data_IF_450644400234
#
_entry.id   IF_450644400234
#
_cell.length_a   1.000
_cell.length_b   1.000
_cell.length_c   1.000
_cell.angle_alpha   90.00
_cell.angle_beta   90.00
_cell.angle_gamma   90.00
#
_symmetry.space_group_name_H-M   'P 1'
#
loop_
_entity.id
_entity.type
_entity.pdbx_description
1 polymer ?
#
# COMPACT_ATOMS: atom_id res chain seq x y z
N UNK A 1 8.89 -1.43 -16.01
CA UNK A 1 8.86 -0.29 -15.04
C UNK A 1 7.67 0.66 -15.49
N UNK A 2 6.92 0.59 -14.37
CA UNK A 2 6.16 2.27 -14.87
C UNK A 2 7.11 3.21 -14.06
N UNK A 3 6.55 4.33 -14.50
CA UNK A 3 7.35 5.60 -14.51
C UNK A 3 7.48 5.97 -13.26
N UNK A 4 7.12 5.48 -11.93
CA UNK A 4 7.20 5.67 -10.58
C UNK A 4 8.04 4.46 -9.74
N UNK A 5 8.33 3.70 -10.38
CA UNK A 5 8.58 2.43 -9.73
C UNK A 5 7.90 1.62 -9.16
N UNK A 6 6.62 1.87 -9.28
CA UNK A 6 5.76 0.46 -8.64
C UNK A 6 5.60 -0.69 -8.92
N UNK A 7 5.83 -1.72 -7.92
CA UNK A 7 5.34 -2.91 -8.18
C UNK A 7 3.52 -3.02 -8.69
N UNK A 8 3.60 -4.21 -9.24
CA UNK A 8 2.06 -4.91 -9.36
C UNK A 8 0.82 -4.46 -8.69
N UNK A 9 1.64 -4.77 -7.68
CA UNK A 9 0.81 -4.92 -6.20
C UNK A 9 0.08 -3.05 -5.89
N UNK A 10 1.16 -2.26 -6.07
CA UNK A 10 0.70 -1.26 -5.73
C UNK A 10 -0.43 -0.50 -6.72
N UNK A 11 0.18 -0.91 -8.12
CA UNK A 11 -1.18 -0.66 -9.17
C UNK A 11 -2.50 -1.44 -8.76
N UNK A 12 -2.08 -2.43 -8.44
CA UNK A 12 -3.32 -3.53 -7.73
C UNK A 12 -4.37 -2.46 -6.66
N UNK A 13 -3.75 -1.76 -5.92
CA UNK A 13 -4.19 -1.28 -4.67
C UNK A 13 -4.59 -0.24 -5.16
N UNK A 14 -3.86 1.20 -5.80
CA UNK A 14 -4.29 1.81 -6.42
C UNK A 14 -5.52 2.08 -7.59
N UNK A 15 -5.72 1.03 -8.39
CA UNK A 15 -6.58 0.62 -9.17
C UNK A 15 -8.00 0.03 -8.61
N UNK A 16 -7.94 0.02 -7.23
CA UNK A 16 -8.92 -0.38 -6.72
C UNK A 16 -9.26 -2.26 -7.03
N UNK A 17 -8.33 -2.63 -7.50
CA UNK A 17 -8.71 -4.17 -7.87
C UNK A 17 -9.18 -5.14 -6.70
N UNK A 18 -9.88 -5.89 -7.28
CA UNK A 18 -10.87 -6.61 -6.25
C UNK A 18 -9.84 -7.81 -5.32
N UNK A 19 -10.52 -8.03 -4.27
CA UNK A 19 -9.86 -8.78 -3.60
C UNK A 19 -9.31 -10.24 -4.13
N UNK A 20 -10.07 -10.71 -5.22
CA UNK A 20 -9.20 -12.27 -5.75
C UNK A 20 -7.94 -11.80 -6.44
N UNK A 21 -7.65 -10.31 -7.26
CA UNK A 21 -6.84 -10.07 -8.22
C UNK A 21 -5.65 -10.22 -6.94
N UNK A 22 -5.67 -9.33 -5.73
CA UNK A 22 -4.69 -8.89 -4.57
C UNK A 22 -4.30 -10.41 -4.28
N UNK A 23 -5.34 -11.27 -3.76
CA UNK A 23 -5.22 -12.56 -3.31
C UNK A 23 -4.06 -13.75 -4.44
N UNK A 24 -4.86 -13.29 -5.43
CA UNK A 24 -3.65 -13.78 -6.43
C UNK A 24 -2.08 -13.41 -6.83
N UNK A 25 -2.13 -11.91 -6.74
CA UNK A 25 -1.18 -11.38 -6.69
C UNK A 25 0.07 -11.98 -5.35
N UNK A 26 -0.51 -12.13 -4.22
CA UNK A 26 -0.48 -12.41 -2.95
C UNK A 26 0.05 -14.08 -2.90
N UNK A 27 -1.00 -14.73 -4.25
CA UNK A 27 -0.55 -16.52 -3.82
C UNK A 27 0.83 -17.12 -4.08
N UNK A 28 1.59 -16.06 -4.22
CA UNK A 28 3.17 -17.14 -4.22
C UNK A 28 3.79 -16.20 -3.19
N UNK A 29 4.18 -16.82 -2.14
CA UNK A 29 4.78 -15.97 -0.90
C UNK A 29 6.31 -15.58 -1.07
N UNK A 30 6.93 -16.00 -2.19
CA UNK A 30 8.03 -15.61 -2.34
C UNK A 30 7.79 -14.27 -3.34
N UNK A 31 6.64 -14.32 -3.82
CA UNK A 31 6.72 -12.89 -4.71
C UNK A 31 6.30 -11.92 -4.01
N UNK A 32 5.27 -12.45 -2.91
CA UNK A 32 4.55 -11.43 -1.92
C UNK A 32 5.19 -10.48 -0.91
N UNK A 33 6.17 -11.54 -0.82
CA UNK A 33 7.87 -11.01 0.46
C UNK A 33 8.08 -9.79 -0.23
N UNK A 34 8.67 -9.70 -1.52
CA UNK A 34 9.65 -8.79 -2.33
C UNK A 34 8.47 -8.21 -2.78
N UNK A 35 7.07 -8.36 -3.21
CA UNK A 35 6.62 -6.82 -3.70
C UNK A 35 6.14 -6.27 -2.43
N UNK A 36 5.73 -6.70 -1.61
CA UNK A 36 5.67 -5.87 -0.26
C UNK A 36 6.58 -5.16 0.40
N UNK A 37 7.61 -5.00 0.29
CA UNK A 37 9.19 -4.76 0.64
C UNK A 37 9.99 -3.71 -0.52
N UNK A 38 9.62 -3.61 -1.36
CA UNK A 38 9.46 -3.07 -2.62
C UNK A 38 8.91 -1.57 -2.78
N UNK A 39 9.28 -0.63 -2.51
CA UNK A 39 8.97 0.97 -2.42
C UNK A 39 9.29 0.80 -3.73
N UNK A 40 7.80 2.34 -4.01
CA UNK A 40 7.83 3.11 -5.51
C UNK A 40 8.30 4.55 -5.09
N UNK A 41 8.83 4.91 -6.29
CA UNK A 41 9.87 5.81 -6.47
C UNK A 41 9.86 7.40 -4.78
N UNK A 42 8.42 7.04 -4.15
CA UNK A 42 8.20 7.93 -3.26
C UNK A 42 8.51 7.37 -1.72
N UNK A 43 9.72 6.16 -1.68
CA UNK A 43 9.90 5.46 -0.50
C UNK A 43 8.21 4.49 -0.06
N UNK A 44 7.10 4.57 -0.80
CA UNK A 44 5.69 4.08 -0.47
C UNK A 44 6.30 3.07 -0.99
N UNK A 45 5.53 1.80 0.32
CA UNK A 45 5.48 0.31 -0.05
C UNK A 45 3.78 0.33 -0.27
N UNK A 46 3.60 -0.78 -0.68
CA UNK A 46 1.76 -1.04 -0.91
C UNK A 46 1.33 -1.52 0.33
N UNK A 47 1.89 -1.39 1.38
CA UNK A 47 1.17 -0.83 2.78
C UNK A 47 0.56 0.42 2.80
N UNK A 48 0.83 1.47 2.39
CA UNK A 48 1.34 2.80 2.63
C UNK A 48 0.05 3.01 1.36
N UNK A 49 0.31 2.12 0.34
CA UNK A 49 -1.16 2.67 -0.67
C UNK A 49 -2.06 2.03 0.22
N UNK A 50 -2.11 1.17 0.36
CA UNK A 50 -3.53 0.00 1.54
C UNK A 50 -3.99 1.62 2.34
N UNK A 51 -3.29 2.00 3.38
CA UNK A 51 -3.41 2.55 4.18
C UNK A 51 -3.69 4.62 3.69
N UNK A 52 -3.31 5.00 2.35
CA UNK A 52 -3.81 5.88 1.77
C UNK A 52 -5.48 6.04 0.82
N UNK A 53 -5.43 4.84 0.28
CA UNK A 53 -6.77 4.69 -0.30
C UNK A 53 -7.91 3.78 0.31
N UNK A 54 -7.36 3.41 1.90
CA UNK A 54 -8.42 2.92 3.04
C UNK A 54 -9.77 2.02 2.06
N UNK A 55 -9.26 1.05 0.69
CA UNK A 55 -10.59 0.29 0.26
C UNK A 55 -9.90 -0.96 0.14
N UNK A 56 -9.04 -1.63 0.54
CA UNK A 56 -8.42 -2.90 0.35
C UNK A 56 -8.66 -3.50 1.82
N UNK A 57 -9.15 -5.06 1.63
CA UNK A 57 -9.47 -5.50 2.67
C UNK A 57 -9.07 -6.32 3.43
N UNK A 58 -9.55 -6.17 4.61
CA UNK A 58 -8.76 -6.51 5.76
C UNK A 58 -8.27 -8.07 5.95
N UNK A 59 -8.34 -8.72 4.90
CA UNK A 59 -7.89 -10.32 4.90
C UNK A 59 -6.57 -9.95 4.07
N UNK A 60 -6.50 -8.89 2.77
CA UNK A 60 -5.29 -8.70 1.78
C UNK A 60 -4.52 -7.82 2.99
N UNK A 61 -5.10 -6.98 3.75
CA UNK A 61 -3.72 -6.30 4.83
C UNK A 61 -3.14 -6.96 5.35
N UNK A 62 -3.59 -8.18 6.22
CA UNK A 62 -3.58 -9.00 7.00
C UNK A 62 -2.16 -10.29 7.01
N UNK A 63 -2.50 -10.51 4.90
CA UNK A 63 -1.80 -11.22 4.57
C UNK A 63 -0.54 -10.64 4.36
N UNK A 64 -0.11 -9.21 3.53
CA UNK A 64 0.68 -8.39 3.35
C UNK A 64 2.02 -8.29 4.46
N UNK A 65 1.33 -7.67 6.04
CA UNK A 65 1.79 -7.45 7.21
C UNK A 65 2.73 -8.60 7.44
N UNK A 66 1.42 -9.88 7.92
CA UNK A 66 2.39 -11.45 8.09
C UNK A 66 3.50 -12.01 6.75
N UNK A 67 3.41 -11.32 5.59
CA UNK A 67 4.08 -11.45 4.41
C UNK A 67 6.05 -10.22 5.03
N UNK A 68 5.68 -9.43 5.51
CA UNK A 68 6.49 -8.34 5.64
C UNK A 68 6.00 -7.15 7.15
N UNK A 69 6.44 -7.66 7.67
CA UNK A 69 6.29 -7.25 9.40
C UNK A 69 6.31 -5.59 9.69
N UNK A 70 7.83 -5.61 8.92
CA UNK A 70 8.51 -3.87 9.36
C UNK A 70 8.11 -3.24 8.14
N UNK A 71 6.73 -3.40 7.38
CA UNK A 71 6.23 -2.63 6.47
C UNK A 71 5.63 -1.56 7.64
N UNK A 72 4.89 -1.86 8.44
CA UNK A 72 4.48 -1.16 9.26
C UNK A 72 4.79 0.15 9.89
N UNK A 73 6.35 -0.04 10.53
CA UNK A 73 7.55 1.08 10.71
C UNK A 73 7.93 1.56 9.64
N UNK A 74 7.92 1.34 8.42
CA UNK A 74 8.74 1.60 7.48
C UNK A 74 8.33 3.31 7.30
N UNK A 75 9.01 3.94 6.16
CA UNK A 75 9.11 5.50 6.39
C UNK A 75 8.98 5.78 4.74
N UNK A 76 7.62 6.81 4.55
CA UNK A 76 8.37 7.12 3.02
C UNK A 76 9.40 7.94 3.22
N UNK A 77 9.21 8.71 1.50
CA UNK A 77 11.15 9.79 1.78
C UNK A 77 10.11 10.81 2.21
N UNK A 78 8.81 10.98 2.97
CA UNK A 78 8.17 12.39 3.13
C UNK A 78 8.39 11.81 5.04
N UNK A 79 8.71 10.87 5.50
CA UNK A 79 8.78 10.39 6.71
C UNK A 79 7.58 9.83 7.43
N UNK A 80 6.73 9.66 6.48
CA UNK A 80 5.23 9.22 6.76
C UNK A 80 5.61 7.48 7.00
N UNK A 81 4.59 7.36 8.19
CA UNK A 81 4.21 5.54 8.07
C UNK A 81 3.30 5.29 7.49
N UNK A 82 2.77 4.05 7.65
CA UNK A 82 1.46 3.71 6.30
C UNK A 82 0.07 3.90 7.52
N UNK A 83 0.57 4.27 8.80
CA UNK A 83 -0.50 4.33 10.08
C UNK A 83 -0.68 6.11 9.79
N UNK A 84 0.20 7.21 9.45
CA UNK A 84 0.35 8.33 9.24
C UNK A 84 -1.01 8.52 8.16
N UNK A 85 -0.42 7.75 6.80
CA UNK A 85 -1.34 8.25 5.61
C UNK A 85 -2.98 7.68 6.13
N UNK A 86 -3.24 6.64 7.11
CA UNK A 86 -4.43 6.29 7.24
C UNK A 86 -4.89 7.68 7.82
N UNK A 87 -4.29 8.27 8.74
CA UNK A 87 -4.95 9.29 9.52
C UNK A 87 -5.16 10.48 8.72
N UNK A 88 -4.14 10.80 7.93
CA UNK A 88 -4.20 11.49 7.10
C UNK A 88 -5.69 11.85 5.99
N UNK A 89 -5.82 10.54 5.56
CA UNK A 89 -6.57 10.60 4.68
C UNK A 89 -8.44 10.95 5.22
N UNK A 90 -8.09 9.91 6.54
CA UNK A 90 -9.39 9.95 7.37
C UNK A 90 -9.76 11.47 7.85
N UNK A 91 -9.17 12.05 7.73
CA UNK A 91 -8.93 13.42 8.19
C UNK A 91 -9.55 14.31 7.11
N UNK A 92 -9.07 14.62 6.06
CA UNK A 92 -8.96 14.89 4.84
C UNK A 92 -10.12 14.38 4.20
N UNK A 93 -11.10 13.59 4.50
CA UNK A 93 -12.51 13.51 4.25
C UNK A 93 -13.88 14.68 4.79
N UNK A 94 -13.13 15.70 5.32
CA UNK A 94 -13.71 16.72 6.09
C UNK A 94 -13.43 18.21 5.28
N UNK A 95 -12.96 18.54 4.02
CA UNK A 95 -13.11 19.61 3.38
C UNK A 95 -11.77 19.88 2.65
N UNK A 96 -11.90 20.53 1.72
CA UNK A 96 -10.91 21.18 1.17
C UNK A 96 -10.46 20.83 -0.51
N UNK A 97 -11.43 21.72 -1.22
CA UNK A 97 -11.14 22.23 -2.87
C UNK A 97 -9.75 22.87 -2.55
N UNK A 98 -8.73 23.33 -3.26
CA UNK A 98 -8.29 24.65 -3.34
C UNK A 98 -6.71 23.94 -3.55
N UNK A 99 -6.15 24.15 -5.00
CA UNK A 99 -5.87 25.06 -6.14
C UNK A 99 -5.33 24.57 -7.26
#
# INVERSE_FOLDING_TARGET
QDMTGATPLHVAVASRASEGVLQALLSSAATASEECRTDDNRGMLPLHYVAAFCHTPAGVVRRMVDSYPEAVVHHTHNGDTPLHLCISNASSSGGGGGG
#
